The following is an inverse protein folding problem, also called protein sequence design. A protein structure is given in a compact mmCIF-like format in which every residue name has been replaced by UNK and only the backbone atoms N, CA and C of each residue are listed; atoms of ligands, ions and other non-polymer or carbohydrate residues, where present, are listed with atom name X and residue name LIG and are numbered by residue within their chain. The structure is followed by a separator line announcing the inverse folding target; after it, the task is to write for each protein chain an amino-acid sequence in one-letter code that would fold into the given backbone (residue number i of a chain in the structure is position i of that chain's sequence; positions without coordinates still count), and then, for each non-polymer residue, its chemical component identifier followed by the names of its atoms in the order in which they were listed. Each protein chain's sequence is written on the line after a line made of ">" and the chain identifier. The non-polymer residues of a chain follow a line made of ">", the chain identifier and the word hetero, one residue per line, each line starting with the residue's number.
data_IF_028907605184
#
_entry.id   IF_028907605184
#
_cell.length_a   1.000
_cell.length_b   1.000
_cell.length_c   1.000
_cell.angle_alpha   90.00
_cell.angle_beta   90.00
_cell.angle_gamma   90.00
#
_symmetry.space_group_name_H-M   'P 1'
#
loop_
_entity.id
_entity.type
_entity.pdbx_description
1 polymer ?
#
# COMPACT_ATOMS: atom_id res chain seq x y z
N UNK A 1 -10.24 4.06 0.25
CA UNK A 1 -11.14 4.36 -0.74
C UNK A 1 -11.61 2.45 -1.36
N UNK A 2 -12.86 2.08 -1.20
CA UNK A 2 -12.94 0.40 -2.06
C UNK A 2 -13.07 0.67 -2.80
N UNK A 3 -13.02 0.67 -4.11
CA UNK A 3 -14.15 0.81 -5.14
C UNK A 3 -14.27 2.31 -5.85
N UNK A 4 -13.72 2.07 -6.90
CA UNK A 4 -14.04 4.18 -7.70
C UNK A 4 -14.60 3.54 -8.84
N UNK A 5 -15.71 4.16 -9.14
CA UNK A 5 -16.44 3.68 -10.63
C UNK A 5 -16.50 4.87 -11.56
N UNK A 6 -16.82 4.90 -12.92
CA UNK A 6 -16.88 5.70 -13.94
C UNK A 6 -15.85 6.70 -14.68
N UNK A 7 -14.39 5.99 -14.88
CA UNK A 7 -13.12 6.32 -15.40
C UNK A 7 -12.59 5.37 -16.02
N UNK A 8 -11.49 5.65 -17.49
CA UNK A 8 -10.72 4.27 -17.77
C UNK A 8 -9.86 4.71 -17.05
N UNK A 9 -8.69 3.72 -16.74
CA UNK A 9 -7.71 2.95 -15.76
C UNK A 9 -6.52 4.39 -15.19
N UNK A 10 -6.22 5.10 -16.51
CA UNK A 10 -5.50 5.52 -16.95
C UNK A 10 -5.87 7.09 -15.80
N UNK A 11 -7.02 7.85 -16.54
CA UNK A 11 -7.88 8.52 -15.59
C UNK A 11 -8.25 8.08 -14.40
N UNK A 12 -8.98 7.20 -13.50
CA UNK A 12 -9.34 6.51 -13.04
C UNK A 12 -7.51 6.44 -11.52
N UNK A 13 -6.34 6.07 -12.04
CA UNK A 13 -5.20 6.40 -10.97
C UNK A 13 -5.03 7.77 -10.90
N UNK A 14 -5.51 8.88 -11.75
CA UNK A 14 -5.06 10.39 -11.60
C UNK A 14 -5.94 10.63 -10.57
N UNK A 15 -7.33 10.61 -10.70
CA UNK A 15 -8.21 11.05 -10.00
C UNK A 15 -8.63 10.35 -8.66
N UNK A 16 -8.39 9.09 -8.33
CA UNK A 16 -8.41 8.28 -7.33
C UNK A 16 -7.02 7.88 -6.71
N UNK A 17 -6.88 7.32 -7.07
CA UNK A 17 -5.70 5.92 -6.83
C UNK A 17 -4.59 6.81 -5.95
N UNK A 18 -3.69 7.64 -7.21
CA UNK A 18 -2.78 8.32 -6.38
C UNK A 18 -3.01 9.41 -5.01
N UNK A 19 -4.26 10.51 -5.48
CA UNK A 19 -4.57 11.25 -3.96
C UNK A 19 -4.88 10.19 -2.74
N UNK A 20 -5.10 9.28 -3.09
CA UNK A 20 -5.47 8.03 -1.96
C UNK A 20 -4.28 7.69 -1.58
N UNK A 21 -3.57 7.21 -2.21
CA UNK A 21 -2.03 6.64 -2.11
C UNK A 21 -0.92 7.68 -1.32
N UNK A 22 -0.67 9.36 -1.42
CA UNK A 22 -0.22 10.06 -1.16
C UNK A 22 -0.60 10.17 0.39
N UNK A 23 -1.47 9.55 0.89
CA UNK A 23 -2.10 9.90 2.51
C UNK A 23 -1.11 8.72 3.19
N UNK A 24 -0.47 7.74 2.27
CA UNK A 24 0.15 6.65 3.26
C UNK A 24 1.80 7.09 3.74
N UNK A 25 1.94 8.20 3.15
CA UNK A 25 2.91 9.44 3.71
C UNK A 25 2.98 9.56 5.01
N UNK A 26 2.00 9.75 5.41
CA UNK A 26 1.66 9.76 7.43
C UNK A 26 1.86 8.48 7.94
N UNK A 27 2.55 7.97 8.65
CA UNK A 27 2.76 6.89 9.47
C UNK A 27 1.41 6.11 10.16
N UNK A 28 0.45 7.34 11.58
CA UNK A 28 -0.61 6.90 11.93
C UNK A 28 -1.66 6.52 11.11
N UNK A 29 -1.58 6.75 9.59
CA UNK A 29 -2.78 7.06 8.44
C UNK A 29 -2.45 5.36 8.33
N UNK A 30 -1.10 5.05 7.63
CA UNK A 30 -0.60 3.69 7.70
C UNK A 30 -1.19 2.36 8.32
N UNK A 31 -0.30 3.14 9.73
CA UNK A 31 -1.32 2.06 10.73
C UNK A 31 -2.80 1.66 10.68
N UNK A 32 -3.27 2.81 11.40
CA UNK A 32 -5.01 2.71 10.75
C UNK A 32 -5.23 1.97 9.75
N UNK A 33 -4.84 1.88 8.16
CA UNK A 33 -5.29 1.45 7.48
C UNK A 33 -4.69 0.57 7.23
N UNK A 34 -4.00 -0.33 7.71
CA UNK A 34 -2.77 -1.74 7.68
C UNK A 34 -3.42 -2.62 8.57
N UNK A 35 -4.66 -1.81 9.81
CA UNK A 35 -5.18 -2.66 11.12
C UNK A 35 -6.74 -3.32 10.18
N UNK A 36 -7.38 -2.13 9.65
CA UNK A 36 -8.67 -2.13 8.71
C UNK A 36 -8.25 -3.28 7.91
N UNK A 37 -7.48 -2.99 6.85
CA UNK A 37 -7.14 -3.91 5.51
C UNK A 37 -7.18 -5.49 5.51
N UNK A 38 -6.09 -5.90 6.93
CA UNK A 38 -6.03 -6.78 7.50
C UNK A 38 -7.51 -7.77 8.05
N UNK A 39 -8.17 -6.98 8.75
CA UNK A 39 -9.73 -7.04 9.37
C UNK A 39 -10.32 -7.45 8.52
N UNK A 40 -10.62 -6.78 6.99
CA UNK A 40 -11.04 -7.14 6.01
C UNK A 40 -10.96 -8.25 5.56
N UNK A 41 -9.50 -8.16 5.34
CA UNK A 41 -9.09 -10.18 4.34
C UNK A 41 -10.13 -10.79 5.29
N UNK A 42 -9.69 -11.38 6.98
CA UNK A 42 -10.51 -11.76 7.77
C UNK A 42 -11.66 -11.91 7.35
N UNK A 43 -12.32 -11.16 8.08
CA UNK A 43 -14.11 -10.99 7.86
C UNK A 43 -14.25 -11.52 6.56
N UNK A 44 -13.81 -11.35 5.42
CA UNK A 44 -13.94 -12.42 3.68
C UNK A 44 -13.24 -13.60 3.54
N UNK A 45 -13.04 -14.35 4.45
CA UNK A 45 -12.27 -15.66 5.11
C UNK A 45 -10.97 -15.36 4.26
N UNK A 46 -10.11 -14.36 3.77
CA UNK A 46 -9.16 -14.74 3.12
C UNK A 46 -8.01 -14.24 4.19
N UNK A 47 -6.85 -15.41 4.15
CA UNK A 47 -6.12 -15.80 4.83
C UNK A 47 -4.55 -15.62 4.85
N UNK A 48 -4.36 -15.55 3.38
CA UNK A 48 -3.46 -15.09 2.64
C UNK A 48 -3.25 -14.25 1.73
N UNK A 49 -2.91 -13.28 1.24
CA UNK A 49 -2.59 -12.50 -0.09
C UNK A 49 -1.14 -12.37 -0.13
N UNK A 50 -1.19 -11.86 -1.62
CA UNK A 50 0.00 -10.86 -2.20
C UNK A 50 -0.68 -9.52 -2.45
N UNK A 51 0.04 -8.29 -1.61
CA UNK A 51 -0.86 -7.10 -1.57
C UNK A 51 0.70 -5.91 -2.61
N UNK A 52 -0.16 -5.22 -3.20
CA UNK A 52 1.00 -4.27 -3.29
C UNK A 52 0.73 -3.08 -2.17
N UNK A 53 1.52 -2.39 -2.22
CA UNK A 53 2.03 -1.34 -0.56
C UNK A 53 1.79 -0.52 -1.62
N UNK A 54 2.72 0.74 -1.09
CA UNK A 54 2.69 2.41 -1.85
C UNK A 54 4.17 2.36 -1.62
N UNK A 55 4.60 3.57 -2.52
CA UNK A 55 5.96 4.07 -2.53
C UNK A 55 6.55 4.31 -1.25
N UNK A 56 5.80 4.06 -0.05
CA UNK A 56 5.95 5.08 1.19
C UNK A 56 6.31 3.82 2.46
N UNK A 57 7.58 3.77 2.57
CA UNK A 57 8.21 2.42 3.30
C UNK A 57 7.45 2.84 4.14
N UNK A 58 7.50 3.54 5.09
CA UNK A 58 6.30 2.87 6.31
C UNK A 58 4.94 2.47 6.24
N UNK A 59 4.36 2.59 4.90
CA UNK A 59 2.84 2.10 4.74
C UNK A 59 3.48 0.44 4.58
N UNK A 60 4.33 -0.17 4.30
CA UNK A 60 4.46 -1.48 4.02
C UNK A 60 5.56 -1.82 5.41
N UNK A 61 6.07 -1.17 6.11
CA UNK A 61 6.69 -1.67 7.71
C UNK A 61 5.57 -1.34 8.61
N UNK A 62 4.24 -1.05 8.56
CA UNK A 62 2.78 -0.54 9.47
C UNK A 62 2.14 -1.95 8.97
N UNK A 63 2.36 -2.83 7.27
CA UNK A 63 1.30 -3.69 7.48
C UNK A 63 1.94 -4.79 7.81
N UNK A 64 3.39 -4.58 7.73
CA UNK A 64 3.78 -6.48 8.04
C UNK A 64 3.90 -6.44 9.86
N UNK A 65 4.26 -4.86 10.32
CA UNK A 65 4.01 -5.18 11.60
C UNK A 65 2.63 -5.69 12.46
N UNK A 66 1.43 -5.15 11.45
CA UNK A 66 -0.13 -5.83 12.05
C UNK A 66 0.31 -7.21 11.60
N UNK A 67 0.70 -7.36 9.77
CA UNK A 67 0.20 -8.68 9.67
C UNK A 67 0.92 -10.04 10.63
N UNK A 68 2.37 -9.38 11.26
CA UNK A 68 2.89 -10.43 12.15
C UNK A 68 2.18 -10.15 13.88
N UNK A 69 1.86 -9.35 13.97
CA UNK A 69 0.90 -9.13 15.08
C UNK A 69 -0.54 -10.31 15.25
N UNK A 70 -0.83 -10.66 13.93
CA UNK A 70 -2.08 -11.60 13.43
C UNK A 70 -1.51 -13.13 13.35
N UNK A 71 -0.15 -13.06 13.21
CA UNK A 71 0.56 -14.61 12.68
C UNK A 71 0.15 -14.51 11.08
N UNK A 72 0.19 -13.61 10.62
CA UNK A 72 -0.61 -14.03 9.04
C UNK A 72 0.16 -14.12 8.47
N UNK A 73 0.72 -15.03 7.11
CA UNK A 73 1.18 -15.04 6.21
C UNK A 73 0.88 -14.31 5.29
N UNK A 74 1.68 -12.85 4.91
CA UNK A 74 1.23 -12.09 3.51
C UNK A 74 2.83 -12.24 3.14
N UNK A 75 2.54 -11.34 1.40
CA UNK A 75 3.52 -11.33 0.62
C UNK A 75 2.79 -10.20 0.64
N UNK A 76 4.00 -8.51 0.62
CA UNK A 76 3.99 -7.45 0.24
C UNK A 76 5.29 -6.77 -0.17
N UNK A 77 5.06 -5.99 -1.02
CA UNK A 77 6.20 -4.60 -1.72
C UNK A 77 6.28 -3.33 -1.28
N UNK A 78 7.07 -2.33 -1.32
CA UNK A 78 6.95 -1.22 -2.06
C UNK A 78 6.62 -1.12 -3.06
N UNK A 79 6.08 -0.39 -3.11
CA UNK A 79 5.78 0.27 -5.17
C UNK A 79 6.91 0.90 -5.26
N UNK A 80 7.27 0.62 -6.58
CA UNK A 80 8.79 1.37 -7.27
C UNK A 80 8.09 2.12 -8.59
N UNK A 81 7.85 3.10 -8.39
CA UNK A 81 7.56 4.29 -9.14
C UNK A 81 7.68 5.70 -9.42
N UNK A 82 9.45 5.90 -10.35
CA UNK A 82 10.13 6.53 -10.85
C UNK A 82 9.60 7.96 -12.42
N UNK A 83 8.34 7.56 -12.55
CA UNK A 83 8.36 8.47 -13.49
C UNK A 83 5.99 7.93 -14.04
N UNK A 84 5.80 9.50 -14.70
CA UNK A 84 4.15 9.57 -15.10
C UNK A 84 3.46 9.34 -14.03
N UNK A 85 3.76 10.49 -12.73
CA UNK A 85 2.64 10.02 -11.43
C UNK A 85 3.31 10.97 -10.71
N UNK A 86 2.04 11.63 -9.82
CA UNK A 86 2.16 13.26 -9.30
C UNK A 86 3.70 13.18 -8.48
N UNK A 87 4.17 14.31 -8.49
CA UNK A 87 5.98 14.14 -7.29
C UNK A 87 5.78 13.96 -6.37
N UNK A 88 4.71 14.05 -5.28
CA UNK A 88 4.63 13.20 -4.05
C UNK A 88 4.81 11.82 -4.15
N UNK A 89 4.87 10.73 -5.09
CA UNK A 89 4.68 9.55 -4.96
C UNK A 89 6.11 8.86 -5.62
N UNK A 90 6.61 10.28 -6.41
CA UNK A 90 8.01 9.66 -7.50
C UNK A 90 9.07 9.81 -6.31
N UNK A 91 9.67 8.31 -6.51
CA UNK A 91 10.63 8.10 -5.83
C UNK A 91 12.08 8.38 -7.10
N UNK A 92 13.11 8.89 -6.54
CA UNK A 92 14.53 8.38 -8.14
C UNK A 92 14.75 6.80 -7.63
N UNK A 93 15.95 6.21 -8.53
CA UNK A 93 16.08 5.40 -8.54
C UNK A 93 17.14 4.62 -7.13
N UNK A 94 17.71 5.51 -7.49
CA UNK A 94 19.01 5.29 -5.81
C UNK A 94 18.05 5.31 -4.56
N UNK A 95 16.75 5.57 -4.58
CA UNK A 95 15.78 5.06 -2.56
C UNK A 95 15.45 3.72 -3.29
N UNK A 96 15.64 3.12 -4.15
CA UNK A 96 14.97 1.85 -4.25
C UNK A 96 15.49 0.66 -3.26
N UNK A 97 14.67 0.37 -2.50
CA UNK A 97 15.32 -0.29 -1.46
C UNK A 97 14.37 -1.34 -1.08
N UNK A 98 15.00 -2.66 -1.31
CA UNK A 98 14.05 -3.67 -0.99
C UNK A 98 14.40 -4.57 0.23
N UNK A 99 13.69 -4.26 1.15
CA UNK A 99 13.61 -5.18 2.68
C UNK A 99 13.10 -6.39 2.34
N UNK A 100 13.74 -7.36 2.46
CA UNK A 100 13.46 -8.95 2.51
C UNK A 100 12.93 -9.01 4.40
N UNK A 101 11.72 -8.97 4.28
CA UNK A 101 11.51 -9.35 5.90
C UNK A 101 10.95 -11.15 5.48
N UNK A 102 11.95 -11.80 6.82
CA UNK A 102 11.56 -13.06 6.46
C UNK A 102 10.29 -13.60 7.31
#
# INVERSE_FOLDING_TARGET
>A
MIGAYGDQLLAWLKHYTFPTESQFCCERHSGKMSAFFLQQLLSNGTTTALVFGTVHPQSVDALFSQAAALNMRLIAGKVMMDRHAPDELLEPRSKATGKRVN
#
